data_IF_991901570812
#
_entry.id   IF_991901570812
#
_cell.length_a   1.000
_cell.length_b   1.000
_cell.length_c   1.000
_cell.angle_alpha   90.00
_cell.angle_beta   90.00
_cell.angle_gamma   90.00
#
_symmetry.space_group_name_H-M   'P 1'
#
loop_
_entity.id
_entity.type
_entity.pdbx_description
1 polymer ?
#
# COMPACT_ATOMS: atom_id res chain seq x y z
N UNK A 1 -1.11 16.89 -29.81
CA UNK A 1 -1.33 15.39 -28.97
C UNK A 1 -2.27 15.60 -27.52
N UNK A 2 -1.56 17.37 -27.25
CA UNK A 2 -2.32 17.50 -25.88
C UNK A 2 -3.86 18.11 -26.14
N UNK A 3 -3.94 17.98 -27.13
CA UNK A 3 -5.11 18.91 -27.45
C UNK A 3 -6.71 17.61 -27.87
N UNK A 4 -6.65 16.51 -27.40
CA UNK A 4 -6.99 15.42 -27.40
C UNK A 4 -7.74 14.97 -25.93
N UNK A 5 -7.33 15.75 -24.62
CA UNK A 5 -8.06 15.89 -23.58
C UNK A 5 -8.05 17.51 -23.40
N UNK A 6 -9.27 17.31 -23.23
CA UNK A 6 -9.26 19.41 -22.81
C UNK A 6 -8.33 19.74 -22.04
N UNK A 7 -7.08 20.72 -22.71
CA UNK A 7 -6.40 21.18 -21.87
C UNK A 7 -6.06 22.81 -22.55
N UNK A 8 -6.55 23.22 -21.63
CA UNK A 8 -6.52 25.01 -21.73
C UNK A 8 -7.76 25.86 -20.96
N UNK A 9 -7.04 26.64 -20.28
CA UNK A 9 -8.36 27.48 -19.55
C UNK A 9 -8.90 28.53 -20.84
N UNK A 10 -10.28 27.84 -21.58
CA UNK A 10 -11.35 29.22 -21.56
C UNK A 10 -12.90 27.59 -22.02
N UNK A 11 -13.84 27.94 -20.99
CA UNK A 11 -14.79 27.59 -21.60
C UNK A 11 -15.28 27.93 -22.86
N UNK A 12 -14.61 27.87 -23.78
CA UNK A 12 -15.31 27.76 -25.62
C UNK A 12 -14.14 27.09 -26.17
N UNK A 13 -15.28 26.28 -26.51
CA UNK A 13 -14.71 25.93 -28.60
C UNK A 13 -13.27 25.33 -28.60
N UNK A 14 -13.23 23.72 -28.60
CA UNK A 14 -12.73 23.30 -29.70
C UNK A 14 -13.38 21.70 -29.37
N UNK A 15 -14.42 21.57 -30.25
CA UNK A 15 -15.16 20.40 -30.22
C UNK A 15 -14.56 19.37 -31.64
N UNK A 16 -13.39 18.69 -30.99
CA UNK A 16 -12.93 18.15 -32.53
C UNK A 16 -13.43 16.59 -32.16
N UNK A 17 -14.27 16.16 -32.25
CA UNK A 17 -15.41 15.24 -32.79
C UNK A 17 -14.25 13.80 -33.09
N UNK A 18 -13.38 13.35 -32.19
CA UNK A 18 -13.08 12.18 -32.55
C UNK A 18 -14.18 11.18 -31.88
N UNK A 19 -14.88 10.43 -32.18
CA UNK A 19 -15.56 9.42 -32.05
C UNK A 19 -15.07 8.31 -30.59
N UNK A 20 -13.91 8.71 -29.63
CA UNK A 20 -13.22 7.77 -29.20
C UNK A 20 -14.10 6.78 -28.26
N UNK A 21 -14.16 5.98 -27.99
CA UNK A 21 -14.62 4.81 -26.90
C UNK A 21 -13.56 5.69 -25.33
N UNK A 22 -14.62 5.45 -24.25
CA UNK A 22 -14.10 5.57 -23.26
C UNK A 22 -12.70 5.02 -22.94
N UNK A 23 -12.79 3.97 -23.41
CA UNK A 23 -11.48 3.08 -22.80
C UNK A 23 -10.07 3.25 -23.63
N UNK A 24 -10.40 3.95 -24.95
CA UNK A 24 -9.52 4.81 -25.59
C UNK A 24 -9.00 5.63 -25.21
N UNK A 25 -9.61 6.34 -24.63
CA UNK A 25 -9.00 7.67 -23.92
C UNK A 25 -8.69 7.49 -22.55
N UNK A 26 -9.11 7.10 -21.93
CA UNK A 26 -8.27 6.28 -20.38
C UNK A 26 -7.40 5.84 -20.92
N UNK A 27 -7.37 4.93 -21.88
CA UNK A 27 -5.42 4.81 -22.63
C UNK A 27 -4.62 5.49 -23.01
N UNK A 28 -5.20 6.52 -22.94
CA UNK A 28 -4.65 7.04 -24.16
C UNK A 28 -3.72 8.43 -22.69
N UNK A 29 -5.01 8.81 -21.65
CA UNK A 29 -4.47 9.87 -20.68
C UNK A 29 -3.17 9.31 -20.33
N UNK A 30 -3.29 7.64 -19.81
CA UNK A 30 -2.63 7.01 -19.32
C UNK A 30 -1.22 6.68 -19.59
N UNK A 31 -0.92 6.56 -20.97
CA UNK A 31 -0.10 6.70 -22.28
C UNK A 31 0.72 8.26 -21.79
N UNK A 32 -0.05 9.36 -22.04
CA UNK A 32 0.41 10.71 -21.53
C UNK A 32 0.83 11.15 -20.50
N UNK A 33 0.33 10.27 -19.36
CA UNK A 33 0.86 10.60 -17.78
C UNK A 33 1.91 9.89 -17.85
N UNK A 34 1.87 8.55 -17.93
CA UNK A 34 3.28 7.80 -17.93
C UNK A 34 4.50 8.73 -18.98
N UNK A 35 4.83 9.17 -19.82
CA UNK A 35 5.42 9.89 -20.56
C UNK A 35 5.96 11.23 -19.75
N UNK A 36 4.95 11.82 -19.51
CA UNK A 36 4.86 12.98 -18.47
C UNK A 36 5.51 12.86 -17.29
N UNK A 37 5.40 11.79 -16.62
CA UNK A 37 5.98 11.40 -15.76
C UNK A 37 7.66 11.29 -15.86
N UNK A 38 8.00 10.80 -16.99
CA UNK A 38 9.03 10.01 -17.36
C UNK A 38 9.82 11.31 -17.86
N UNK A 39 9.71 12.17 -18.42
CA UNK A 39 10.10 13.45 -18.95
C UNK A 39 10.02 14.54 -17.85
N UNK A 40 10.17 14.33 -16.66
CA UNK A 40 9.57 15.23 -15.41
C UNK A 40 8.75 16.33 -16.15
N UNK A 41 7.43 16.23 -16.59
CA UNK A 41 6.25 17.24 -17.02
C UNK A 41 5.45 17.45 -16.14
N UNK A 42 5.13 16.09 -15.35
CA UNK A 42 4.10 16.62 -14.63
C UNK A 42 4.50 16.65 -13.39
N UNK A 43 4.29 17.97 -12.52
CA UNK A 43 4.31 18.70 -11.66
C UNK A 43 3.64 18.29 -10.12
N UNK A 44 4.01 18.48 -9.32
CA UNK A 44 3.77 17.59 -7.88
C UNK A 44 2.54 16.61 -7.85
N UNK A 45 1.81 16.29 -6.77
CA UNK A 45 1.18 14.91 -6.75
C UNK A 45 -0.61 15.44 -7.34
N UNK A 46 -1.45 14.33 -8.07
CA UNK A 46 -2.73 14.29 -8.50
C UNK A 46 -3.65 14.62 -7.12
N UNK A 47 -4.54 16.08 -7.49
CA UNK A 47 -5.30 16.37 -6.36
C UNK A 47 -6.92 16.88 -6.56
N UNK A 48 -7.85 16.50 -5.67
CA UNK A 48 -9.27 17.29 -6.05
C UNK A 48 -8.91 18.74 -6.76
N UNK A 49 -9.85 18.99 -7.55
CA UNK A 49 -10.09 20.39 -8.01
C UNK A 49 -10.88 20.87 -6.70
N UNK A 50 -10.53 21.91 -5.84
CA UNK A 50 -11.59 22.63 -4.93
C UNK A 50 -12.26 23.80 -5.70
N UNK A 51 -12.41 23.92 -6.89
CA UNK A 51 -13.12 24.99 -7.63
C UNK A 51 -14.92 24.48 -7.64
N UNK A 52 -14.99 23.32 -7.89
CA UNK A 52 -15.81 22.16 -8.15
C UNK A 52 -16.39 21.17 -7.10
N UNK A 53 -16.13 22.17 -5.67
CA UNK A 53 -16.49 21.33 -4.72
C UNK A 53 -17.20 21.55 -3.69
N UNK A 54 -17.78 23.03 -4.27
CA UNK A 54 -18.79 24.06 -3.43
C UNK A 54 -20.13 24.19 -4.12
N UNK A 55 -20.54 23.21 -5.32
CA UNK A 55 -21.81 22.55 -5.91
C UNK A 55 -21.69 21.22 -6.00
N UNK A 56 -22.08 20.25 -5.16
CA UNK A 56 -21.95 19.05 -5.19
C UNK A 56 -23.71 18.79 -6.02
N UNK A 57 -23.48 18.57 -7.03
CA UNK A 57 -23.83 17.25 -7.92
C UNK A 57 -23.13 16.23 -8.14
N UNK A 58 -23.34 14.94 -7.12
CA UNK A 58 -22.77 13.65 -6.70
C UNK A 58 -22.15 12.97 -7.97
N UNK A 59 -21.56 13.57 -8.80
CA UNK A 59 -21.39 12.29 -9.68
C UNK A 59 -20.14 12.97 -10.54
N UNK A 60 -19.46 14.22 -10.50
CA UNK A 60 -18.45 14.70 -11.51
C UNK A 60 -17.49 15.05 -10.50
N UNK A 61 -16.65 14.41 -10.24
CA UNK A 61 -15.27 15.37 -9.44
C UNK A 61 -14.41 14.99 -9.98
N UNK A 62 -13.25 16.33 -10.18
CA UNK A 62 -12.46 16.15 -11.30
C UNK A 62 -11.11 16.11 -10.42
N UNK A 63 -9.94 15.61 -10.85
CA UNK A 63 -8.77 15.63 -10.23
C UNK A 63 -7.94 16.81 -10.93
N UNK A 64 -7.26 17.29 -10.76
CA UNK A 64 -6.32 18.43 -11.25
C UNK A 64 -4.86 18.24 -10.82
N UNK A 65 -4.33 18.26 -12.45
CA UNK A 65 -2.99 17.51 -12.93
C UNK A 65 -3.00 19.02 -13.52
N UNK A 66 -0.91 19.57 -12.50
CA UNK A 66 -0.22 20.31 -13.64
C UNK A 66 0.56 20.01 -14.12
N UNK A 67 0.94 19.88 -15.47
CA UNK A 67 1.96 19.61 -16.68
C UNK A 67 2.57 20.62 -16.99
N UNK A 68 3.51 21.12 -16.69
CA UNK A 68 4.73 22.26 -17.13
C UNK A 68 3.57 23.22 -17.04
N UNK A 69 3.48 23.71 -15.27
CA UNK A 69 2.82 24.97 -14.96
C UNK A 69 1.28 25.37 -15.48
N UNK A 70 0.94 24.08 -16.61
CA UNK A 70 -0.82 23.96 -16.92
C UNK A 70 -1.37 22.86 -16.29
N UNK A 71 -2.64 23.49 -15.51
CA UNK A 71 -3.60 23.03 -14.99
C UNK A 71 -4.37 22.13 -16.07
N UNK A 72 -4.25 21.08 -15.53
CA UNK A 72 -5.54 20.26 -16.53
C UNK A 72 -6.27 19.75 -15.75
N UNK A 73 -7.84 19.65 -16.11
CA UNK A 73 -8.48 18.66 -15.13
C UNK A 73 -9.45 17.52 -16.12
N UNK A 74 -9.16 16.73 -15.42
CA UNK A 74 -9.28 14.80 -15.65
C UNK A 74 -10.82 14.57 -14.43
N UNK A 75 -11.39 14.22 -14.89
CA UNK A 75 -13.00 13.21 -14.10
C UNK A 75 -11.77 12.08 -13.66
N UNK A 76 -12.04 11.86 -12.07
CA UNK A 76 -11.78 11.08 -11.26
C UNK A 76 -12.28 9.77 -11.64
N UNK A 77 -13.39 9.62 -12.36
CA UNK A 77 -13.98 8.30 -12.80
C UNK A 77 -12.68 7.50 -13.79
N UNK A 78 -11.98 8.44 -14.70
CA UNK A 78 -11.20 7.95 -15.56
C UNK A 78 -10.23 7.56 -14.96
N UNK A 79 -9.08 7.77 -13.70
CA UNK A 79 -8.36 6.79 -12.86
C UNK A 79 -9.05 5.67 -12.20
N UNK A 80 -9.81 5.28 -11.77
CA UNK A 80 -10.64 4.66 -11.48
C UNK A 80 -11.07 3.18 -12.64
N UNK A 81 -11.29 3.76 -13.45
CA UNK A 81 -11.29 3.10 -14.84
C UNK A 81 -9.93 2.13 -15.62
N UNK A 82 -9.00 3.68 -15.51
CA UNK A 82 -7.57 2.85 -15.45
C UNK A 82 -7.04 1.83 -14.83
N UNK A 83 -7.30 2.46 -13.08
CA UNK A 83 -6.92 1.09 -12.38
C UNK A 83 -7.90 -0.40 -12.38
N UNK A 84 -8.60 -0.18 -12.89
CA UNK A 84 -9.38 -1.10 -12.92
C UNK A 84 -9.67 -2.18 -14.29
N UNK A 85 -8.78 -1.58 -14.87
CA UNK A 85 -8.98 -1.57 -16.48
C UNK A 85 -8.45 -3.06 -16.89
N UNK A 86 -9.55 -3.94 -17.86
CA UNK A 86 -9.16 -5.05 -18.31
C UNK A 86 -7.37 -5.43 -18.53
N UNK A 87 -7.40 -4.80 -19.26
CA UNK A 87 -5.51 -4.77 -19.60
C UNK A 87 -4.56 -4.39 -18.53
N UNK A 88 -3.89 -5.23 -17.72
CA UNK A 88 -2.90 -5.52 -17.14
C UNK A 88 -1.78 -4.57 -16.96
N UNK A 89 -1.05 -4.55 -18.00
CA UNK A 89 0.05 -3.28 -18.74
C UNK A 89 -0.96 -2.31 -18.31
N UNK A 90 -2.19 -1.32 -19.01
CA UNK A 90 -2.40 -0.22 -18.62
C UNK A 90 -2.86 0.20 -17.28
N UNK A 91 -3.24 -1.25 -16.13
CA UNK A 91 -3.43 -0.95 -15.01
C UNK A 91 -1.95 -0.21 -13.86
N UNK A 92 -1.07 -1.11 -14.48
CA UNK A 92 0.75 -1.05 -13.89
C UNK A 92 1.11 0.35 -14.07
N UNK A 93 0.56 0.71 -15.59
CA UNK A 93 1.10 1.84 -15.76
C UNK A 93 0.61 3.36 -15.33
N UNK A 94 -1.12 3.47 -14.79
CA UNK A 94 -2.02 3.53 -14.34
C UNK A 94 -1.02 3.95 -12.85
N UNK A 95 -1.08 3.23 -12.42
CA UNK A 95 -0.61 2.77 -10.96
C UNK A 95 0.43 3.74 -10.68
N UNK A 96 1.85 3.26 -11.89
CA UNK A 96 2.83 3.68 -11.83
C UNK A 96 3.24 5.46 -11.62
N UNK A 97 1.97 6.17 -12.31
CA UNK A 97 2.03 7.26 -12.75
C UNK A 97 1.30 8.05 -11.49
N UNK A 98 0.73 7.07 -10.34
CA UNK A 98 -0.04 7.90 -9.23
C UNK A 98 1.49 7.08 -8.19
N UNK A 99 1.91 6.09 -8.31
CA UNK A 99 2.49 5.96 -6.93
C UNK A 99 4.28 6.61 -7.35
N UNK A 100 4.70 7.05 -8.28
CA UNK A 100 5.91 7.76 -8.52
C UNK A 100 5.99 9.09 -8.49
N UNK A 101 6.42 10.49 -7.54
CA UNK A 101 6.82 11.90 -7.51
C UNK A 101 7.50 11.83 -8.06
N UNK A 102 8.79 12.78 -9.09
CA UNK A 102 9.63 12.97 -9.43
C UNK A 102 10.28 13.61 -7.69
N UNK A 103 9.84 13.78 -7.19
CA UNK A 103 9.97 14.31 -5.65
C UNK A 103 9.78 13.39 -4.54
N UNK A 104 10.50 12.83 -4.73
CA UNK A 104 11.06 11.08 -3.57
C UNK A 104 10.48 11.60 -2.04
N UNK A 105 10.16 12.63 -1.84
CA UNK A 105 9.92 13.15 -0.13
C UNK A 105 8.65 13.75 -0.25
N UNK A 106 7.94 13.71 -1.07
CA UNK A 106 6.91 14.46 -0.81
C UNK A 106 5.59 13.61 -0.55
N UNK A 107 4.82 13.73 0.25
CA UNK A 107 3.55 13.34 0.69
C UNK A 107 2.32 13.17 -0.40
N UNK A 108 2.14 11.42 -0.41
CA UNK A 108 1.12 11.85 -1.52
C UNK A 108 -0.43 12.46 -0.58
N UNK A 109 -1.31 12.81 -2.27
CA UNK A 109 -2.45 13.65 -2.33
C UNK A 109 -3.29 12.74 -1.25
N UNK A 110 -4.59 13.55 -0.89
CA UNK A 110 -5.81 12.28 -0.64
C UNK A 110 -6.39 11.49 -1.27
N UNK A 111 -6.39 12.74 -2.91
CA UNK A 111 -7.12 11.38 -3.62
C UNK A 111 -6.16 10.61 -4.35
N UNK A 112 -5.13 10.42 -4.00
CA UNK A 112 -3.88 9.48 -4.89
C UNK A 112 -3.96 8.40 -3.84
N UNK A 113 -4.01 8.48 -2.01
CA UNK A 113 -4.41 7.16 -1.41
C UNK A 113 -5.96 7.05 -1.38
N UNK A 114 -7.13 7.68 -2.21
CA UNK A 114 -7.90 7.20 -2.28
C UNK A 114 -8.51 6.39 -3.40
N UNK A 115 -7.77 6.46 -4.24
CA UNK A 115 -7.27 5.79 -5.51
C UNK A 115 -6.99 4.49 -5.57
N UNK A 116 -5.47 4.78 -4.78
CA UNK A 116 -4.41 3.43 -4.51
C UNK A 116 -5.89 2.27 -3.42
N UNK A 117 -6.71 3.11 -2.37
CA UNK A 117 -7.53 2.36 -1.89
C UNK A 117 -8.51 1.33 -2.41
N UNK A 118 -8.59 2.06 -3.59
CA UNK A 118 -9.83 1.41 -4.80
C UNK A 118 -8.88 0.42 -5.64
N UNK A 119 -7.80 0.60 -5.80
CA UNK A 119 -6.64 -0.30 -6.73
C UNK A 119 -6.26 -1.69 -6.12
N UNK A 120 -6.20 -1.88 -4.82
CA UNK A 120 -5.32 -2.47 -4.25
C UNK A 120 -6.12 -3.81 -4.15
N UNK A 121 -7.26 -3.77 -3.43
CA UNK A 121 -8.19 -5.03 -3.61
C UNK A 121 -8.31 -5.50 -4.74
N UNK A 122 -8.61 -4.92 -5.32
CA UNK A 122 -9.15 -4.77 -7.12
C UNK A 122 -7.94 -5.60 -8.00
N UNK A 123 -6.62 -5.34 -7.41
CA UNK A 123 -5.11 -6.01 -8.15
C UNK A 123 -5.05 -7.54 -7.31
N UNK A 124 -5.48 -7.69 -5.80
CA UNK A 124 -4.60 -8.89 -5.45
C UNK A 124 -4.81 -9.73 -5.57
N UNK A 125 -5.42 -10.24 -6.86
CA UNK A 125 -5.80 -11.65 -7.77
C UNK A 125 -5.29 -11.45 -8.67
N UNK A 126 -4.24 -10.71 -9.20
CA UNK A 126 -3.45 -11.03 -10.60
C UNK A 126 -2.70 -12.24 -10.50
N UNK A 127 -3.13 -12.99 -11.96
CA UNK A 127 -2.16 -14.27 -12.14
C UNK A 127 -0.81 -13.76 -12.43
N UNK A 128 -0.12 -13.05 -13.54
CA UNK A 128 0.34 -13.17 -14.00
C UNK A 128 1.55 -12.84 -13.34
N UNK A 129 2.68 -13.28 -13.79
CA UNK A 129 4.12 -12.58 -12.79
C UNK A 129 4.67 -11.68 -13.12
N UNK A 130 5.01 -11.11 -14.55
CA UNK A 130 5.30 -9.99 -15.23
C UNK A 130 4.10 -8.49 -14.03
N UNK A 131 3.06 -8.73 -13.69
CA UNK A 131 1.85 -8.12 -12.92
C UNK A 131 2.48 -8.07 -11.49
N UNK A 132 2.76 -8.86 -10.98
CA UNK A 132 3.49 -9.14 -9.85
C UNK A 132 4.40 -8.67 -9.40
N UNK A 133 5.61 -8.89 -10.33
CA UNK A 133 6.57 -8.59 -9.98
C UNK A 133 6.60 -7.05 -10.15
N UNK A 134 5.85 -6.46 -11.73
CA UNK A 134 5.84 -4.80 -11.28
C UNK A 134 5.49 -4.28 -10.47
N UNK A 135 4.00 -4.81 -9.87
CA UNK A 135 3.11 -4.20 -8.56
C UNK A 135 3.76 -4.09 -7.46
N UNK A 136 4.94 -5.46 -7.20
CA UNK A 136 5.38 -5.44 -5.57
C UNK A 136 6.58 -3.79 -6.27
N UNK A 137 7.30 -4.25 -7.29
CA UNK A 137 8.43 -3.09 -7.47
C UNK A 137 8.09 -1.90 -7.23
N UNK A 138 6.45 -1.52 -7.49
CA UNK A 138 5.84 0.12 -7.46
C UNK A 138 5.73 -0.24 -6.14
N UNK A 139 5.23 -0.86 -4.70
CA UNK A 139 4.79 -0.79 -4.09
C UNK A 139 6.22 -0.68 -2.71
N UNK A 140 7.28 -1.18 -3.10
CA UNK A 140 8.90 -0.79 -2.25
C UNK A 140 9.21 0.40 -3.04
N UNK A 141 9.09 0.96 -3.99
CA UNK A 141 9.57 2.56 -4.18
C UNK A 141 8.13 3.68 -3.57
N UNK A 142 7.03 3.07 -3.73
CA UNK A 142 5.89 3.78 -2.76
C UNK A 142 6.56 3.56 -1.00
N UNK A 143 6.52 2.74 -0.70
CA UNK A 143 6.83 2.06 0.58
C UNK A 143 8.35 3.43 1.30
N UNK A 144 9.40 3.03 0.31
CA UNK A 144 10.52 4.19 0.52
C UNK A 144 10.18 5.68 0.60
N UNK A 145 9.07 6.05 -0.36
CA UNK A 145 9.22 7.19 -0.80
C UNK A 145 7.78 8.03 0.75
N UNK A 146 7.01 6.79 1.48
CA UNK A 146 6.28 6.60 2.59
C UNK A 146 7.05 7.25 3.47
N UNK A 147 8.15 6.29 3.81
CA UNK A 147 8.79 6.37 5.07
C UNK A 147 9.85 7.79 5.16
N UNK A 148 10.38 7.96 3.71
CA UNK A 148 11.21 9.23 3.67
C UNK A 148 10.57 10.56 3.90
N UNK A 149 8.98 10.00 3.52
CA UNK A 149 8.09 11.91 3.84
C UNK A 149 7.67 11.89 4.73
N UNK A 150 7.31 10.77 5.88
CA UNK A 150 6.87 10.72 6.95
C UNK A 150 8.18 11.34 8.22
N UNK A 151 9.31 10.60 8.23
CA UNK A 151 10.61 10.64 8.91
C UNK A 151 10.65 12.22 8.64
N UNK A 152 10.64 12.91 7.46
CA UNK A 152 11.29 14.18 7.19
C UNK A 152 10.16 14.59 8.22
N UNK A 153 8.75 15.19 7.82
CA UNK A 153 7.69 15.59 8.95
C UNK A 153 7.95 15.55 10.04
N UNK A 154 7.88 14.46 10.73
CA UNK A 154 8.50 14.19 12.14
C UNK A 154 9.86 14.99 12.75
N UNK A 155 10.86 14.81 11.66
CA UNK A 155 12.33 15.92 12.15
C UNK A 155 12.20 16.74 12.40
N UNK A 156 11.14 17.57 11.35
CA UNK A 156 10.69 18.99 10.64
C UNK A 156 9.72 19.69 12.34
N UNK A 157 9.18 18.78 12.86
CA UNK A 157 8.09 18.85 13.88
C UNK A 157 6.83 19.04 13.14
N UNK A 158 6.54 19.46 12.34
CA UNK A 158 5.53 19.35 11.46
C UNK A 158 4.28 18.35 11.35
N UNK A 159 4.61 16.89 11.83
CA UNK A 159 3.60 16.21 12.18
C UNK A 159 4.22 15.06 13.68
N UNK A 160 3.46 14.58 13.94
CA UNK A 160 3.67 13.57 14.86
C UNK A 160 2.69 12.84 14.85
N UNK A 161 2.83 11.24 14.94
CA UNK A 161 1.44 10.08 15.30
C UNK A 161 1.16 10.57 16.64
N UNK A 162 -0.33 10.10 16.21
CA UNK A 162 -1.25 10.66 17.53
C UNK A 162 -1.31 9.49 18.67
N UNK A 163 -0.81 8.34 18.24
CA UNK A 163 -0.25 7.81 19.32
C UNK A 163 1.11 7.82 20.47
N UNK A 164 1.75 8.94 19.47
CA UNK A 164 2.70 9.64 20.60
C UNK A 164 2.84 10.47 21.43
N UNK A 165 1.52 11.25 21.30
CA UNK A 165 0.87 12.63 22.14
C UNK A 165 0.95 11.88 23.70
N UNK A 166 1.67 12.61 24.22
CA UNK A 166 2.11 12.91 25.38
C UNK A 166 1.21 13.45 26.02
N UNK A 167 0.13 13.60 27.13
CA UNK A 167 -0.82 14.27 27.24
C UNK A 167 -0.57 15.72 27.56
N UNK A 168 0.83 16.51 27.59
CA UNK A 168 1.10 17.75 27.59
C UNK A 168 1.58 18.15 26.72
N UNK A 169 0.73 19.14 25.92
CA UNK A 169 1.10 19.89 24.68
C UNK A 169 0.52 20.18 23.44
N UNK A 170 -0.58 21.11 23.57
CA UNK A 170 -0.99 21.33 22.32
C UNK A 170 -0.74 22.57 22.08
N UNK A 171 0.28 22.05 21.25
CA UNK A 171 0.76 22.83 19.69
C UNK A 171 -0.19 23.51 19.21
N UNK A 172 -0.49 24.82 19.07
CA UNK A 172 -1.34 25.66 18.39
C UNK A 172 -0.47 25.96 17.46
N UNK A 173 -0.56 25.27 16.23
CA UNK A 173 0.13 25.95 15.26
C UNK A 173 -0.86 26.42 13.90
N UNK A 174 -1.23 27.99 14.39
CA UNK A 174 -1.96 28.57 12.97
C UNK A 174 -1.14 29.26 12.45
N UNK A 175 -1.07 28.11 11.00
CA UNK A 175 -0.88 28.77 10.15
C UNK A 175 -1.64 27.73 8.92
N UNK A 176 -2.29 28.30 7.63
CA UNK A 176 -3.28 27.34 6.89
C UNK A 176 -2.52 25.94 6.26
N UNK A 177 -1.15 26.63 5.84
CA UNK A 177 0.16 25.37 5.29
C UNK A 177 0.13 24.05 6.32
N UNK A 178 0.48 24.93 7.33
CA UNK A 178 0.91 23.78 8.31
C UNK A 178 0.02 22.88 8.66
N UNK A 179 -1.23 22.95 8.61
CA UNK A 179 -2.24 22.14 8.60
C UNK A 179 -2.86 21.71 7.56
N UNK A 180 -2.65 21.58 6.51
CA UNK A 180 -2.65 21.29 5.44
C UNK A 180 -1.53 19.62 5.56
N UNK A 181 -0.14 20.24 5.45
CA UNK A 181 0.73 19.50 5.49
C UNK A 181 0.63 18.50 6.52
N UNK A 182 -0.54 18.71 8.01
CA UNK A 182 -0.46 17.49 9.17
C UNK A 182 -1.56 16.65 8.49
N UNK A 183 -2.57 17.42 8.16
CA UNK A 183 -3.89 16.65 7.53
C UNK A 183 -3.00 15.55 6.34
N UNK A 184 -2.19 15.84 5.32
CA UNK A 184 -1.86 14.83 4.33
C UNK A 184 -0.79 13.71 5.35
N UNK A 185 -0.01 14.16 6.47
CA UNK A 185 0.46 12.99 6.66
C UNK A 185 -0.16 12.13 7.89
N UNK A 186 -1.07 12.62 8.21
CA UNK A 186 -2.36 11.98 9.03
C UNK A 186 -2.84 10.70 8.21
N UNK A 187 -2.67 11.39 7.06
CA UNK A 187 -4.38 10.63 6.13
C UNK A 187 -3.27 9.58 5.72
N UNK A 188 -2.00 9.90 5.56
CA UNK A 188 -1.19 8.75 5.01
C UNK A 188 -0.83 7.83 5.91
N UNK A 189 -0.39 8.14 7.00
CA UNK A 189 -0.45 7.13 8.23
C UNK A 189 -1.55 6.65 8.82
N UNK A 190 -2.80 7.24 8.23
CA UNK A 190 -3.94 6.36 8.46
C UNK A 190 -4.25 5.48 7.41
N UNK A 191 -3.59 5.77 6.15
CA UNK A 191 -3.92 4.97 4.95
C UNK A 191 -3.46 3.37 5.22
N UNK A 192 -1.77 3.89 5.31
CA UNK A 192 -0.58 2.89 6.04
C UNK A 192 -1.20 1.45 7.00
N UNK A 193 -1.70 2.10 8.07
CA UNK A 193 -2.48 1.08 9.08
C UNK A 193 -3.32 0.83 8.18
N UNK A 194 -4.60 0.72 7.39
CA UNK A 194 -5.40 0.62 6.91
C UNK A 194 -4.92 -0.71 5.82
N UNK A 195 -4.07 -0.18 4.87
CA UNK A 195 -3.05 -1.35 4.34
C UNK A 195 -2.79 -2.73 4.67
N UNK A 196 -2.05 -2.03 6.10
CA UNK A 196 -1.27 -3.21 6.74
C UNK A 196 -2.90 -4.54 7.24
N UNK A 197 -3.47 -3.68 7.67
CA UNK A 197 -5.11 -4.65 8.09
C UNK A 197 -5.34 -5.11 7.17
N UNK A 198 -5.65 -4.68 5.98
CA UNK A 198 -6.15 -5.03 5.17
C UNK A 198 -5.31 -6.10 4.33
N UNK A 199 -3.78 -6.32 4.08
CA UNK A 199 -3.16 -7.15 3.58
C UNK A 199 -2.90 -8.72 4.32
N UNK A 200 -3.15 -8.30 5.80
CA UNK A 200 -3.07 -9.30 7.11
C UNK A 200 -4.29 -10.43 6.43
N UNK A 201 -5.43 -9.18 6.46
CA UNK A 201 -6.98 -9.88 6.44
C UNK A 201 -6.97 -10.44 4.95
N UNK A 202 -5.92 -10.12 4.04
CA UNK A 202 -6.44 -11.46 2.72
C UNK A 202 -5.71 -12.21 2.77
N UNK A 203 -4.85 -12.64 4.30
CA UNK A 203 -4.11 -14.04 3.84
C UNK A 203 -5.28 -15.28 4.82
N UNK A 204 -6.44 -15.17 4.96
CA UNK A 204 -7.34 -15.61 5.78
C UNK A 204 -7.80 -17.12 5.34
N UNK A 205 -7.63 -18.07 5.89
CA UNK A 205 -7.97 -19.45 5.85
C UNK A 205 -9.14 -19.51 4.27
N UNK A 206 -8.21 -20.70 3.35
CA UNK A 206 -8.98 -20.80 2.54
C UNK A 206 -9.21 -19.70 1.14
N UNK A 207 -8.70 -18.59 1.34
CA UNK A 207 -8.25 -17.58 0.54
C UNK A 207 -7.22 -17.95 -0.45
N UNK A 208 -8.01 -17.54 -2.12
CA UNK A 208 -7.15 -17.79 -3.26
C UNK A 208 -5.77 -17.45 -3.15
N UNK A 209 -5.03 -18.34 -3.59
CA UNK A 209 -3.35 -18.43 -3.73
C UNK A 209 -2.60 -17.37 -4.29
N UNK A 210 -3.41 -16.77 -5.06
CA UNK A 210 -2.88 -15.43 -5.82
C UNK A 210 -3.10 -14.11 -4.74
N UNK A 211 -4.31 -14.73 -3.94
CA UNK A 211 -4.41 -13.47 -2.98
C UNK A 211 -3.21 -13.20 -2.14
N UNK A 212 -3.49 -14.76 -1.46
CA UNK A 212 -2.73 -14.83 -0.12
C UNK A 212 -0.94 -14.64 -0.87
N UNK A 213 -0.60 -14.86 -2.16
CA UNK A 213 0.66 -14.77 -2.29
C UNK A 213 1.06 -13.35 -2.70
N UNK A 214 -0.18 -12.16 -3.23
CA UNK A 214 0.30 -10.72 -3.28
C UNK A 214 0.27 -10.30 -1.90
N UNK A 215 -0.61 -10.73 -1.12
CA UNK A 215 -0.32 -10.32 0.36
C UNK A 215 0.65 -10.55 1.01
N UNK A 216 0.86 -11.44 1.09
CA UNK A 216 2.64 -11.54 2.14
C UNK A 216 3.49 -10.75 1.44
N UNK A 217 3.26 -10.89 0.00
CA UNK A 217 4.73 -10.70 -0.47
C UNK A 217 4.70 -8.61 -0.73
N UNK A 218 3.63 -8.10 0.03
CA UNK A 218 3.25 -6.76 0.17
C UNK A 218 3.95 -6.56 1.92
N UNK A 219 3.31 -7.75 2.41
CA UNK A 219 3.85 -7.47 4.06
C UNK A 219 5.37 -7.46 3.78
N UNK A 220 5.91 -8.36 3.48
CA UNK A 220 7.31 -8.91 3.88
C UNK A 220 8.03 -7.28 2.99
N UNK A 221 7.63 -6.58 2.00
CA UNK A 221 8.41 -5.19 1.57
C UNK A 221 8.33 -4.28 2.64
N UNK A 222 6.51 -4.42 2.92
CA UNK A 222 6.13 -3.49 4.14
C UNK A 222 7.16 -3.46 5.48
N UNK A 223 7.43 -4.52 5.74
CA UNK A 223 8.16 -5.02 6.55
C UNK A 223 9.72 -4.77 6.53
N UNK A 224 10.31 -4.65 5.53
CA UNK A 224 11.63 -4.60 5.31
C UNK A 224 12.06 -3.05 5.15
N UNK A 225 11.13 -2.32 4.89
CA UNK A 225 10.78 -0.69 5.14
C UNK A 225 10.69 -0.36 6.73
N UNK A 226 10.19 -1.40 7.63
CA UNK A 226 9.77 -0.84 8.89
C UNK A 226 9.45 -1.91 9.91
N UNK A 227 10.71 -2.82 10.07
CA UNK A 227 10.76 -3.82 11.00
C UNK A 227 9.79 -3.38 12.51
N UNK A 228 9.41 -4.87 12.32
CA UNK A 228 8.39 -4.76 13.57
C UNK A 228 9.24 -5.13 14.48
N UNK A 229 10.29 -5.90 15.38
CA UNK A 229 10.83 -6.49 16.38
C UNK A 229 11.59 -5.02 17.00
N UNK A 230 11.64 -3.36 16.17
CA UNK A 230 12.25 -2.67 17.00
C UNK A 230 12.04 -1.97 18.16
N UNK A 231 12.43 -2.48 19.34
CA UNK A 231 12.95 -1.69 20.35
C UNK A 231 12.08 -0.45 20.27
N UNK A 232 10.77 -0.25 20.35
CA UNK A 232 10.17 1.34 20.56
C UNK A 232 10.97 2.63 21.42
N UNK A 233 11.88 2.76 20.36
CA UNK A 233 12.50 4.14 20.60
C UNK A 233 11.55 5.05 20.30
N UNK A 234 11.41 6.72 20.89
CA UNK A 234 10.53 7.58 21.20
C UNK A 234 10.38 8.14 19.97
N UNK A 235 11.25 7.63 19.09
CA UNK A 235 11.32 8.28 17.24
C UNK A 235 10.73 7.27 15.76
N UNK A 236 10.29 5.94 16.40
CA UNK A 236 9.98 4.88 15.50
C UNK A 236 9.02 5.10 15.50
N UNK A 237 8.74 5.11 14.10
CA UNK A 237 7.20 5.16 12.66
C UNK A 237 6.79 4.07 12.46
N UNK A 238 5.88 3.64 13.10
CA UNK A 238 5.08 2.59 13.43
C UNK A 238 3.53 2.22 12.38
N UNK A 239 3.96 2.34 11.00
CA UNK A 239 3.02 2.65 10.06
C UNK A 239 1.37 1.06 9.80
N UNK A 240 1.50 0.19 10.83
CA UNK A 240 1.25 -0.93 10.99
C UNK A 240 -0.22 -0.37 11.85
N UNK A 241 -1.33 -1.34 11.25
CA UNK A 241 -2.39 -1.76 12.31
C UNK A 241 -2.23 -2.07 13.81
N UNK A 242 -3.13 -1.65 15.00
CA UNK A 242 -2.70 -2.23 16.11
C UNK A 242 -2.64 -3.94 16.33
N UNK A 243 -3.98 -4.57 15.46
CA UNK A 243 -3.55 -6.25 15.14
C UNK A 243 -3.02 -6.55 14.03
N UNK A 244 -1.99 -5.97 13.94
CA UNK A 244 -0.65 -5.88 12.92
C UNK A 244 -0.05 -7.28 13.39
N UNK A 245 0.33 -7.15 14.72
CA UNK A 245 1.26 -8.43 15.17
C UNK A 245 0.54 -8.85 16.39
N UNK A 246 -1.10 -9.09 16.54
CA UNK A 246 -1.91 -9.77 17.63
C UNK A 246 -1.79 -11.39 17.47
N UNK A 247 -2.35 -11.60 18.83
CA UNK A 247 -2.60 -13.19 18.59
C UNK A 247 -2.95 -13.68 17.58
N UNK A 248 -4.03 -13.46 16.95
CA UNK A 248 -5.04 -13.65 15.85
C UNK A 248 -4.11 -13.24 14.84
N UNK A 249 -3.49 -12.66 14.54
CA UNK A 249 -2.70 -12.62 13.38
C UNK A 249 -1.72 -13.68 13.21
N UNK A 250 -0.95 -13.55 14.16
CA UNK A 250 0.21 -14.75 14.48
C UNK A 250 -0.72 -16.05 14.33
N UNK A 251 -1.36 -16.57 14.42
CA UNK A 251 -2.11 -17.50 14.43
C UNK A 251 -2.34 -18.27 13.43
N UNK A 252 -2.89 -17.11 12.08
CA UNK A 252 -3.45 -17.16 10.95
C UNK A 252 -2.06 -17.60 10.54
N UNK A 253 -0.98 -16.49 10.73
CA UNK A 253 0.22 -17.11 9.50
C UNK A 253 1.15 -18.14 10.06
N UNK A 254 0.66 -18.71 11.28
CA UNK A 254 1.15 -19.74 11.50
C UNK A 254 0.67 -21.39 11.11
N UNK A 255 -0.80 -21.17 10.89
CA UNK A 255 -1.57 -21.74 10.20
C UNK A 255 -1.28 -21.88 8.57
N UNK A 256 -1.04 -20.54 8.23
CA UNK A 256 0.06 -20.61 6.46
C UNK A 256 1.52 -21.00 6.66
N UNK A 257 1.80 -21.50 7.69
CA UNK A 257 3.19 -22.54 7.59
C UNK A 257 3.00 -24.05 6.81
N UNK A 258 1.56 -24.41 6.88
CA UNK A 258 1.24 -26.10 6.56
C UNK A 258 0.01 -25.50 5.48
N UNK A 259 0.49 -24.33 4.66
CA UNK A 259 -0.38 -24.09 3.15
C UNK A 259 0.13 -25.14 2.03
N UNK A 260 -0.88 -24.94 0.93
CA UNK A 260 -0.49 -26.02 0.11
C UNK A 260 0.65 -25.70 -1.11
N UNK A 261 1.10 -24.35 -0.75
CA UNK A 261 1.93 -23.47 -1.59
C UNK A 261 3.20 -23.33 -1.05
N UNK A 262 4.41 -23.80 -1.65
CA UNK A 262 5.68 -24.16 -1.04
C UNK A 262 6.13 -22.08 -0.47
N UNK A 263 5.89 -21.35 -1.33
CA UNK A 263 6.12 -19.22 -1.48
C UNK A 263 5.13 -19.07 -1.05
N UNK A 264 3.85 -19.83 -0.12
CA UNK A 264 2.98 -19.27 1.08
C UNK A 264 3.66 -19.83 2.04
N UNK A 265 3.98 -20.81 2.51
CA UNK A 265 4.75 -21.22 3.97
C UNK A 265 6.10 -20.54 3.92
N UNK A 266 6.96 -20.59 3.09
CA UNK A 266 8.23 -19.58 3.19
C UNK A 266 7.97 -18.18 3.63
N UNK A 267 6.80 -17.54 2.83
CA UNK A 267 6.72 -16.21 3.28
C UNK A 267 5.58 -15.87 4.56
N UNK A 268 5.04 -17.00 4.82
CA UNK A 268 4.34 -16.99 6.21
C UNK A 268 5.57 -16.66 7.43
N UNK A 269 6.39 -18.13 7.29
CA UNK A 269 7.33 -18.26 8.18
C UNK A 269 8.46 -17.14 8.17
N UNK A 270 8.46 -16.35 6.91
CA UNK A 270 9.21 -14.89 7.04
C UNK A 270 8.76 -13.71 7.57
N UNK A 271 7.51 -13.94 7.38
CA UNK A 271 7.04 -12.70 7.88
C UNK A 271 6.87 -13.05 9.87
N UNK A 272 6.71 -13.70 9.96
CA UNK A 272 6.44 -14.68 11.46
C UNK A 272 8.28 -14.16 11.68
N UNK A 273 8.64 -14.55 11.23
CA UNK A 273 10.09 -14.08 11.52
C UNK A 273 10.60 -12.42 11.94
N UNK A 274 9.76 -11.45 11.53
CA UNK A 274 10.04 -10.25 11.63
C UNK A 274 9.32 -9.63 13.19
N UNK A 275 7.81 -10.98 13.08
CA UNK A 275 7.40 -10.03 14.80
C UNK A 275 7.78 -10.34 16.09
N UNK A 276 7.14 -9.92 17.12
CA UNK A 276 7.98 -9.82 18.26
C UNK A 276 8.69 -11.07 18.84
N UNK A 277 9.49 -11.34 19.45
CA UNK A 277 10.01 -12.41 20.68
C UNK A 277 9.77 -11.92 21.85
N UNK A 278 8.57 -12.88 22.76
CA UNK A 278 8.07 -13.91 22.43
C UNK A 278 6.89 -13.63 21.46
N UNK A 279 6.61 -14.92 20.67
CA UNK A 279 5.22 -14.56 19.34
C UNK A 279 4.21 -14.23 19.91
N UNK A 280 3.52 -12.78 19.84
CA UNK A 280 2.16 -12.50 20.04
C UNK A 280 1.28 -13.67 20.11
N UNK A 281 0.86 -14.13 21.58
CA UNK A 281 0.14 -15.15 21.59
C UNK A 281 0.46 -16.66 21.89
N UNK A 282 1.98 -16.91 22.05
CA UNK A 282 2.49 -17.97 21.99
C UNK A 282 3.70 -17.68 22.85
N UNK A 283 3.44 -17.19 23.98
CA UNK A 283 4.32 -16.61 25.06
C UNK A 283 4.38 -17.76 26.25
N UNK A 284 3.54 -18.35 26.67
CA UNK A 284 3.93 -19.01 27.88
C UNK A 284 3.87 -20.96 27.44
N UNK A 285 5.17 -21.33 28.13
CA UNK A 285 5.17 -22.79 28.35
C UNK A 285 4.67 -23.75 27.67
N UNK A 286 3.22 -24.08 28.39
CA UNK A 286 1.84 -24.64 27.34
C UNK A 286 1.91 -24.59 25.93
N UNK A 287 1.76 -23.28 25.65
CA UNK A 287 1.71 -22.64 24.03
C UNK A 287 2.86 -23.29 23.39
N UNK A 288 3.99 -22.96 23.66
CA UNK A 288 5.14 -23.42 23.25
C UNK A 288 5.56 -24.66 22.93
N UNK A 289 4.91 -25.45 23.87
CA UNK A 289 4.82 -27.14 23.71
C UNK A 289 3.67 -27.55 22.77
N UNK A 290 2.68 -26.93 23.21
CA UNK A 290 1.72 -27.43 21.83
C UNK A 290 2.14 -27.17 20.67
N UNK A 291 2.59 -26.22 20.34
CA UNK A 291 3.63 -25.49 18.85
C UNK A 291 4.96 -26.65 18.61
N UNK A 292 5.55 -26.90 19.82
CA UNK A 292 6.07 -28.11 19.00
C UNK A 292 5.77 -29.27 19.04
N UNK A 293 4.60 -29.94 20.05
CA UNK A 293 4.23 -31.28 19.55
C UNK A 293 3.71 -31.57 18.11
N UNK A 294 3.19 -30.18 17.67
CA UNK A 294 2.21 -30.38 16.21
C UNK A 294 3.31 -30.05 15.58
N UNK A 295 4.52 -29.08 15.50
CA UNK A 295 5.58 -29.51 14.44
C UNK A 295 6.30 -30.60 14.40
N UNK A 296 6.39 -31.54 15.41
CA UNK A 296 7.39 -32.76 15.57
C UNK A 296 6.38 -33.74 14.70
N UNK A 297 4.28 -33.85 14.91
CA UNK A 297 3.70 -34.34 14.18
C UNK A 297 3.78 -34.20 12.80
N UNK A 298 3.80 -32.77 12.44
CA UNK A 298 4.15 -32.72 11.17
C UNK A 298 5.50 -33.20 10.40
N UNK A 299 7.08 -33.69 10.88
CA UNK A 299 8.13 -33.49 10.70
C UNK A 299 7.76 -34.90 10.47
N UNK A 300 7.49 -35.80 11.39
CA UNK A 300 7.24 -37.05 11.01
C UNK A 300 5.89 -37.48 10.07
N UNK A 301 5.59 -36.62 9.63
CA UNK A 301 4.37 -37.17 8.10
C UNK A 301 4.82 -37.66 7.22
N UNK A 302 4.52 -38.86 6.63
CA UNK A 302 5.26 -39.72 5.35
C UNK A 302 4.65 -38.25 3.98
N UNK A 303 4.14 -37.41 4.39
CA UNK A 303 3.32 -36.26 3.54
C UNK A 303 4.69 -35.62 3.49
N UNK A 304 5.98 -35.16 2.07
CA UNK A 304 7.05 -34.69 2.34
C UNK A 304 6.31 -33.00 2.70
N UNK A 305 5.23 -32.71 1.79
CA UNK A 305 4.33 -31.22 2.34
C UNK A 305 4.59 -30.75 3.38
N UNK A 306 3.87 -31.77 4.41
CA UNK A 306 4.02 -31.76 6.11
C UNK A 306 5.05 -31.72 6.72
N UNK A 307 5.90 -33.41 6.33
CA UNK A 307 7.14 -32.79 6.47
C UNK A 307 7.84 -31.42 6.59
N UNK A 308 8.58 -31.19 5.66
CA UNK A 308 8.34 -29.70 5.21
C UNK A 308 8.32 -28.62 5.86
N UNK A 309 6.81 -28.61 5.89
CA UNK A 309 6.56 -27.79 6.90
C UNK A 309 6.71 -28.03 8.52
N UNK A 310 6.39 -29.23 9.07
CA UNK A 310 7.12 -29.54 9.94
C UNK A 310 8.95 -29.02 10.37
N UNK A 311 9.24 -28.93 9.74
CA UNK A 311 10.61 -28.62 9.35
C UNK A 311 11.14 -27.36 10.07
N UNK A 312 10.12 -26.34 8.77
CA UNK A 312 9.96 -24.74 8.90
C UNK A 312 9.62 -24.76 10.02
N UNK A 313 8.77 -25.09 10.67
CA UNK A 313 7.88 -24.83 12.05
C UNK A 313 8.73 -24.98 13.34
N UNK A 314 9.65 -25.92 13.26
CA UNK A 314 10.78 -26.22 13.77
C UNK A 314 12.49 -25.02 14.29
N UNK A 315 12.36 -24.81 13.09
CA UNK A 315 13.10 -23.61 12.57
C UNK A 315 12.81 -21.93 13.15
N UNK A 316 10.90 -22.08 13.28
CA UNK A 316 10.70 -20.71 13.40
C UNK A 316 11.04 -20.66 15.35
N UNK A 317 10.71 -22.09 15.73
CA UNK A 317 10.38 -21.95 17.51
C UNK A 317 12.21 -21.79 17.79
N UNK A 318 12.83 -22.52 17.10
CA UNK A 318 14.34 -22.26 17.46
C UNK A 318 14.43 -20.55 17.30
N UNK A 319 14.22 -19.98 16.16
CA UNK A 319 14.70 -18.52 15.82
C UNK A 319 13.83 -17.55 17.03
N UNK A 320 12.91 -17.77 17.48
CA UNK A 320 11.97 -16.98 18.48
C UNK A 320 12.08 -17.59 20.01
N UNK A 321 12.33 -18.43 20.60
CA UNK A 321 12.49 -19.13 21.71
C UNK A 321 13.67 -20.27 22.48
N UNK A 322 14.72 -19.65 21.77
CA UNK A 322 15.99 -20.04 21.74
C UNK A 322 16.66 -19.30 23.37
#
# INVERSE_FOLDING_TARGET
MLAFISVGPSRKENRFTLDLKIDQCVAALVSLLKVSRTLALLEGDIDLDQDLSVQPKSSDQAALICVKGINVTVPVKWFVLALTHADESLRIDASESLFLNPKTASLPSSLELSLLREAVPLNMRCCSTAFQMKWTSLFRKFFSRVRTALERQMKQGSWQPVACIDKNGVSSCQYDDAVVVFSRAENLFHFMKWLSCFLLYSCYPSAPYERKTMAMELILIMVDVWPTSIAQGKDSLCPYSEGFTSPESTLCLVGSIIDSWDRLRENSFRILLSFPTPLPGISSHNSVNELIKWAKKLVCSPRVRESDAGALAFRLIFRKYK
#
